data_IF_903181880709
#
_entry.id   IF_903181880709
#
_cell.length_a   1.000
_cell.length_b   1.000
_cell.length_c   1.000
_cell.angle_alpha   90.00
_cell.angle_beta   90.00
_cell.angle_gamma   90.00
#
_symmetry.space_group_name_H-M   'P 1'
#
loop_
_entity.id
_entity.type
_entity.pdbx_description
1 polymer ?
#
# COMPACT_ATOMS: atom_id res chain seq x y z
N UNK A 1 0.65 7.42 -20.09
CA UNK A 1 0.03 8.32 -19.12
C UNK A 1 0.34 8.62 -17.82
N UNK A 2 0.95 9.97 -17.60
CA UNK A 2 1.22 10.05 -16.48
C UNK A 2 0.21 10.17 -15.19
N UNK A 3 -0.47 10.08 -14.85
CA UNK A 3 -1.19 9.93 -13.99
C UNK A 3 -0.50 11.15 -12.89
N UNK A 4 -0.89 12.45 -12.92
CA UNK A 4 -0.67 13.02 -11.50
C UNK A 4 -1.44 12.72 -10.82
N UNK A 5 -1.00 12.69 -9.12
CA UNK A 5 -1.63 12.27 -8.26
C UNK A 5 -1.55 13.33 -7.08
N UNK A 6 -2.98 14.05 -7.27
CA UNK A 6 -3.34 15.33 -6.14
C UNK A 6 -3.17 15.37 -4.81
N UNK A 7 -2.53 14.24 -4.24
CA UNK A 7 -3.14 13.77 -3.01
C UNK A 7 -1.54 12.76 -2.52
N UNK A 8 -1.01 13.03 -1.79
CA UNK A 8 0.49 12.02 -1.81
C UNK A 8 0.11 11.62 0.03
N UNK A 9 -0.05 10.99 0.52
CA UNK A 9 0.60 10.80 1.58
C UNK A 9 2.07 9.69 2.15
N UNK A 10 2.68 10.18 3.05
CA UNK A 10 4.00 10.03 2.89
C UNK A 10 4.18 9.41 4.26
N UNK A 11 5.13 9.09 4.17
CA UNK A 11 5.54 8.64 6.06
C UNK A 11 7.03 9.34 6.06
N UNK A 12 7.85 9.54 7.11
CA UNK A 12 8.56 10.64 7.49
C UNK A 12 9.70 10.26 7.02
N UNK A 13 10.16 8.90 6.39
CA UNK A 13 11.35 7.97 5.61
C UNK A 13 11.70 8.91 4.89
N UNK A 14 11.00 9.31 3.51
CA UNK A 14 11.46 9.70 2.82
C UNK A 14 11.47 11.22 2.32
N UNK A 15 11.42 12.13 3.33
CA UNK A 15 11.74 13.47 3.77
C UNK A 15 13.32 13.23 4.23
N UNK A 16 13.03 12.18 4.78
CA UNK A 16 14.72 12.56 5.54
C UNK A 16 15.61 11.87 4.63
N UNK A 17 15.33 10.84 3.55
CA UNK A 17 16.15 10.82 2.82
C UNK A 17 16.64 11.56 1.76
N UNK A 18 15.70 12.89 1.60
CA UNK A 18 15.61 13.44 0.49
C UNK A 18 14.78 13.31 -0.45
N UNK A 19 14.05 12.39 -0.73
CA UNK A 19 13.21 12.12 -2.08
C UNK A 19 12.60 12.99 -2.84
N UNK A 20 12.71 13.46 -4.30
CA UNK A 20 11.65 13.98 -4.84
C UNK A 20 10.69 13.91 -5.05
N UNK A 21 9.43 13.80 -4.03
CA UNK A 21 8.18 13.58 -4.03
C UNK A 21 7.37 14.89 -5.33
N UNK A 22 7.94 15.54 -5.29
CA UNK A 22 7.05 16.83 -6.31
C UNK A 22 6.74 15.82 -7.45
N UNK A 23 7.96 14.93 -8.24
CA UNK A 23 7.70 13.94 -9.14
C UNK A 23 6.72 13.52 -9.30
N UNK A 24 6.07 13.15 -8.38
CA UNK A 24 4.73 12.06 -7.45
C UNK A 24 3.41 13.37 -7.52
N UNK A 25 3.47 13.74 -6.49
CA UNK A 25 2.24 14.61 -6.27
C UNK A 25 2.82 16.69 -6.35
N UNK A 26 2.05 17.41 -6.97
CA UNK A 26 2.52 18.32 -7.37
C UNK A 26 1.98 19.57 -6.13
N UNK A 27 0.71 19.14 -5.24
CA UNK A 27 -0.07 19.88 -4.89
C UNK A 27 -0.89 19.61 -3.44
N UNK A 28 -0.15 18.19 -2.71
CA UNK A 28 -0.75 18.01 -1.52
C UNK A 28 -0.02 16.92 -0.86
N UNK A 29 0.96 16.99 0.17
CA UNK A 29 1.47 16.29 0.53
C UNK A 29 1.33 15.75 2.46
N UNK A 30 0.70 14.83 2.28
CA UNK A 30 0.13 14.29 3.81
C UNK A 30 1.63 13.58 4.44
N UNK A 31 1.47 14.15 6.08
CA UNK A 31 2.73 13.25 6.68
C UNK A 31 1.60 13.28 8.39
N UNK A 32 2.03 11.80 8.76
CA UNK A 32 1.24 11.62 9.91
C UNK A 32 1.92 11.75 11.08
N UNK A 33 3.63 11.79 11.08
CA UNK A 33 4.74 11.95 12.28
C UNK A 33 5.41 13.55 11.88
N UNK A 34 5.71 14.30 12.74
CA UNK A 34 6.78 15.54 12.37
C UNK A 34 8.26 14.80 12.29
N UNK A 35 8.28 15.84 11.46
CA UNK A 35 9.75 15.44 11.43
C UNK A 35 10.74 16.40 12.56
N UNK A 36 11.56 15.61 12.98
CA UNK A 36 12.18 16.09 13.82
C UNK A 36 13.85 16.68 13.33
N UNK A 37 14.59 15.87 12.85
CA UNK A 37 15.54 16.39 12.23
C UNK A 37 15.92 17.73 11.52
N UNK A 38 16.57 18.58 11.96
CA UNK A 38 17.15 20.21 11.87
C UNK A 38 16.87 19.83 10.24
N UNK A 39 17.88 19.71 9.63
CA UNK A 39 18.72 19.68 8.58
C UNK A 39 16.97 19.23 7.12
N UNK A 40 16.76 18.35 7.65
CA UNK A 40 15.30 18.26 7.02
C UNK A 40 14.46 19.29 7.24
N UNK A 41 14.28 19.61 8.31
CA UNK A 41 13.11 20.95 8.58
C UNK A 41 13.78 21.90 7.69
N UNK A 42 14.52 22.72 7.90
CA UNK A 42 15.69 23.28 7.19
C UNK A 42 15.24 23.38 5.26
N UNK A 43 15.39 21.99 4.45
CA UNK A 43 15.27 21.47 3.60
C UNK A 43 13.66 21.99 3.11
N UNK A 44 13.13 21.57 4.72
CA UNK A 44 11.32 21.70 4.32
C UNK A 44 10.88 22.93 4.09
N UNK A 45 11.78 24.20 4.48
CA UNK A 45 11.29 25.66 4.41
C UNK A 45 10.99 26.14 2.76
N UNK A 46 11.66 25.82 2.08
CA UNK A 46 12.23 26.10 0.71
C UNK A 46 10.90 25.51 -0.26
N UNK A 47 9.94 24.57 -0.01
CA UNK A 47 9.17 22.99 -0.88
C UNK A 47 8.71 24.14 -1.80
N UNK A 48 7.99 23.69 -3.11
CA UNK A 48 7.47 23.88 -3.79
C UNK A 48 5.60 23.58 -3.57
N UNK A 49 5.80 22.47 -2.73
CA UNK A 49 4.87 22.36 -2.39
C UNK A 49 4.32 22.47 -0.76
N UNK A 50 2.73 21.82 -0.76
CA UNK A 50 1.95 22.16 0.51
C UNK A 50 2.53 21.04 1.55
N UNK A 51 3.31 20.81 2.88
CA UNK A 51 3.27 20.01 3.02
C UNK A 51 2.38 20.23 4.32
N UNK A 52 1.29 19.33 4.69
CA UNK A 52 0.56 19.12 5.95
C UNK A 52 0.67 17.78 6.69
N UNK A 53 0.79 18.70 7.70
CA UNK A 53 1.04 17.19 9.06
C UNK A 53 -0.57 16.79 9.15
N UNK A 54 -0.95 15.84 9.47
CA UNK A 54 -2.71 15.34 9.71
C UNK A 54 -2.42 14.19 10.14
N UNK A 55 -3.38 14.17 11.46
CA UNK A 55 -3.67 12.60 11.91
C UNK A 55 -4.98 11.81 11.32
N UNK A 56 -5.20 10.47 11.49
CA UNK A 56 -6.50 10.22 11.01
C UNK A 56 -7.41 10.37 12.02
N UNK A 57 -8.89 10.30 12.15
CA UNK A 57 -9.25 10.18 12.92
C UNK A 57 -9.45 8.92 13.82
N UNK A 58 -9.57 8.49 14.64
CA UNK A 58 -10.24 7.70 15.86
C UNK A 58 -11.01 6.29 15.03
N UNK A 59 -12.14 6.81 14.09
CA UNK A 59 -13.01 6.36 13.82
C UNK A 59 -12.55 5.10 12.35
N UNK A 60 -11.77 6.25 11.64
CA UNK A 60 -11.22 5.83 10.21
C UNK A 60 -9.68 4.45 10.99
N UNK A 61 -9.35 5.12 12.68
CA UNK A 61 -8.68 3.88 12.35
C UNK A 61 -8.23 2.47 13.18
N UNK A 62 -10.12 2.44 13.34
CA UNK A 62 -11.17 1.53 14.27
C UNK A 62 -11.41 0.66 13.15
N UNK A 63 -11.90 1.63 11.57
CA UNK A 63 -12.45 0.60 10.75
C UNK A 63 -11.47 -0.06 9.74
N UNK A 64 -10.16 0.45 9.97
CA UNK A 64 -8.98 -0.14 9.23
C UNK A 64 -8.49 -1.09 10.23
N UNK A 65 -8.87 -1.30 11.44
CA UNK A 65 -8.29 -2.42 12.08
C UNK A 65 -9.13 -3.74 12.02
N UNK A 66 -10.40 -3.44 12.00
CA UNK A 66 -11.25 -4.04 11.84
C UNK A 66 -11.75 -4.53 10.31
N UNK A 67 -11.02 -3.98 9.71
CA UNK A 67 -10.77 -4.35 8.27
C UNK A 67 -10.03 -5.63 8.08
N UNK A 68 -8.46 -5.04 8.84
CA UNK A 68 -7.46 -5.82 8.66
C UNK A 68 -7.75 -7.10 9.37
N UNK A 69 -8.27 -7.28 10.69
CA UNK A 69 -8.53 -8.44 10.86
C UNK A 69 -9.20 -9.52 10.13
N UNK A 70 -10.33 -9.13 9.31
CA UNK A 70 -11.15 -9.85 8.59
C UNK A 70 -10.34 -10.14 7.51
N UNK A 71 -9.47 -9.69 7.08
CA UNK A 71 -8.17 -9.75 5.74
C UNK A 71 -7.11 -10.67 6.52
N UNK A 72 -6.85 -10.46 7.77
CA UNK A 72 -6.02 -11.41 8.46
C UNK A 72 -4.32 -10.63 8.48
N UNK A 73 -4.52 -9.57 7.70
CA UNK A 73 -3.15 -8.88 7.58
C UNK A 73 -2.64 -8.26 9.36
N UNK A 74 -3.83 -8.08 10.45
CA UNK A 74 -3.50 -7.25 11.38
C UNK A 74 -2.24 -7.80 12.32
N UNK A 75 -2.14 -9.27 12.03
CA UNK A 75 -1.05 -9.88 13.17
C UNK A 75 0.27 -9.59 12.05
N UNK A 76 0.62 -8.85 10.65
CA UNK A 76 1.28 -8.37 10.07
C UNK A 76 1.82 -6.75 9.99
N UNK A 77 0.69 -5.98 10.17
CA UNK A 77 0.76 -4.50 9.73
C UNK A 77 1.22 -3.82 11.52
N UNK A 78 2.07 -2.72 11.24
CA UNK A 78 2.35 -2.14 12.50
C UNK A 78 1.33 -1.18 12.90
N UNK A 79 1.06 0.10 14.01
CA UNK A 79 0.79 0.46 14.27
C UNK A 79 0.74 2.07 13.69
N UNK A 80 1.78 2.64 12.92
CA UNK A 80 2.34 3.32 12.44
C UNK A 80 1.57 2.85 10.87
N UNK A 81 1.41 2.14 10.41
CA UNK A 81 0.62 1.54 8.95
C UNK A 81 -0.76 1.52 9.22
N UNK A 82 -1.43 1.25 10.16
CA UNK A 82 -3.16 0.90 10.26
C UNK A 82 -3.11 2.63 10.26
N UNK A 83 -2.17 3.63 10.81
CA UNK A 83 -2.21 4.70 10.54
C UNK A 83 -2.38 5.42 9.48
N UNK A 84 -1.36 5.16 8.79
CA UNK A 84 -1.22 5.42 7.36
C UNK A 84 -1.92 5.06 6.30
N UNK A 85 -2.78 3.95 6.89
CA UNK A 85 -3.74 3.45 5.82
C UNK A 85 -4.87 4.30 6.03
N UNK A 86 -5.17 4.27 7.07
CA UNK A 86 -6.38 5.24 7.79
C UNK A 86 -6.57 6.73 7.66
N UNK A 87 -5.19 7.11 7.49
CA UNK A 87 -5.44 8.62 7.14
C UNK A 87 -5.88 8.57 5.23
N UNK A 88 -5.15 7.99 4.50
CA UNK A 88 -5.40 7.28 3.31
C UNK A 88 -6.69 7.38 2.55
N UNK A 89 -7.59 6.51 3.80
CA UNK A 89 -8.71 5.98 3.49
C UNK A 89 -9.75 7.62 3.92
N UNK A 90 -9.70 7.80 4.53
CA UNK A 90 -10.30 9.39 5.09
C UNK A 90 -10.35 10.20 4.15
N UNK A 91 -8.99 10.48 2.99
CA UNK A 91 -8.61 11.66 2.69
C UNK A 91 -9.66 11.15 0.76
N UNK A 92 -9.73 10.11 1.09
CA UNK A 92 -10.28 9.56 -0.11
C UNK A 92 -11.81 9.69 0.09
N UNK A 93 -12.93 9.39 1.64
CA UNK A 93 -13.98 9.93 1.74
C UNK A 93 -13.84 11.11 1.65
N UNK A 94 -13.11 12.38 1.62
CA UNK A 94 -13.35 13.70 2.29
C UNK A 94 -13.33 14.20 0.26
N UNK A 95 -12.66 13.35 -0.57
CA UNK A 95 -13.05 13.49 -1.95
C UNK A 95 -13.75 13.48 -2.82
N UNK A 96 -14.63 12.73 -2.24
CA UNK A 96 -15.71 12.30 -2.64
C UNK A 96 -16.13 11.50 -3.89
N UNK A 97 -17.17 10.71 -4.37
CA UNK A 97 -17.26 9.74 -5.08
C UNK A 97 -16.73 10.02 -6.59
N UNK A 98 -16.16 11.44 -7.06
CA UNK A 98 -16.26 11.93 -8.35
C UNK A 98 -15.03 11.10 -9.35
N UNK A 99 -14.14 10.33 -8.53
CA UNK A 99 -13.50 9.50 -9.04
C UNK A 99 -13.45 7.91 -8.77
N UNK A 100 -14.05 7.74 -9.28
CA UNK A 100 -14.76 6.25 -9.68
C UNK A 100 -13.93 5.23 -8.34
N UNK A 101 -14.43 5.79 -6.78
CA UNK A 101 -13.90 5.45 -5.74
C UNK A 101 -14.77 3.84 -5.37
N UNK A 102 -14.33 2.96 -5.97
CA UNK A 102 -15.00 1.66 -5.41
C UNK A 102 -14.17 0.93 -4.29
N UNK A 103 -14.28 1.95 -3.50
CA UNK A 103 -13.32 1.45 -1.96
C UNK A 103 -14.51 0.58 -1.53
N UNK A 104 -13.59 -0.65 -1.35
CA UNK A 104 -14.79 -2.08 -0.90
C UNK A 104 -14.74 -2.09 0.59
N UNK A 105 -15.95 -2.47 1.25
CA UNK A 105 -16.43 -2.28 2.79
C UNK A 105 -16.22 -3.44 3.40
N UNK A 106 -15.83 -4.71 1.91
CA UNK A 106 -15.45 -6.10 2.70
C UNK A 106 -14.25 -6.57 1.64
N UNK A 107 -13.43 -7.22 2.14
CA UNK A 107 -12.01 -7.75 1.46
C UNK A 107 -12.66 -8.84 0.85
N UNK A 108 -11.98 -9.05 -0.77
CA UNK A 108 -12.47 -10.15 -1.58
C UNK A 108 -12.06 -11.68 -1.14
N UNK A 109 -12.57 -12.40 -0.26
CA UNK A 109 -12.45 -13.76 -0.23
C UNK A 109 -11.85 -14.47 -1.61
N UNK A 110 -10.57 -14.04 -0.98
CA UNK A 110 -9.48 -15.05 -2.50
C UNK A 110 -10.04 -16.89 -1.66
N UNK A 111 -9.65 -17.78 -2.81
CA UNK A 111 -10.40 -18.89 -1.99
C UNK A 111 -8.99 -19.44 -1.92
N UNK A 112 -9.04 -19.71 -0.36
CA UNK A 112 -7.76 -20.28 0.33
C UNK A 112 -7.00 -21.68 -0.66
N UNK A 113 -7.24 -22.04 -1.73
CA UNK A 113 -7.25 -22.71 -2.73
C UNK A 113 -5.34 -22.32 -2.96
N UNK A 114 -4.29 -22.74 -2.34
CA UNK A 114 -3.24 -22.23 -2.41
C UNK A 114 -2.88 -22.85 -3.76
N UNK A 115 -2.85 -21.48 -4.32
CA UNK A 115 -1.85 -21.78 -5.92
C UNK A 115 -0.49 -22.27 -5.13
N UNK A 116 -0.10 -23.33 -4.82
CA UNK A 116 1.06 -24.48 -4.49
C UNK A 116 1.23 -24.48 -6.03
N UNK A 117 2.13 -23.39 -6.77
CA UNK A 117 3.18 -23.40 -7.80
C UNK A 117 3.92 -24.50 -7.33
N UNK A 118 4.21 -25.32 -7.86
CA UNK A 118 5.21 -26.86 -7.67
C UNK A 118 6.22 -25.85 -8.07
N UNK A 119 6.99 -25.54 -7.12
CA UNK A 119 8.46 -25.11 -7.26
C UNK A 119 8.96 -26.60 -7.53
N UNK A 120 9.74 -27.31 -8.66
CA UNK A 120 10.49 -27.91 -8.78
C UNK A 120 11.69 -27.20 -8.35
N UNK A 121 11.87 -27.37 -6.50
CA UNK A 121 13.19 -27.21 -6.10
C UNK A 121 14.04 -28.03 -6.48
N UNK A 122 15.20 -27.36 -7.41
CA UNK A 122 16.15 -28.17 -8.22
C UNK A 122 17.06 -29.29 -7.58
N UNK A 123 16.88 -30.89 -6.98
CA UNK A 123 17.59 -31.15 -6.24
C UNK A 123 16.40 -31.95 -5.43
N UNK A 124 15.27 -32.02 -5.52
CA UNK A 124 13.77 -32.74 -4.97
C UNK A 124 13.17 -33.78 -6.25
N UNK A 125 13.59 -34.82 -6.06
CA UNK A 125 13.34 -35.91 -6.82
C UNK A 125 11.62 -36.27 -6.68
N UNK A 126 10.81 -35.66 -7.42
CA UNK A 126 9.13 -36.43 -7.50
C UNK A 126 9.30 -37.44 -8.30
N UNK A 127 9.16 -39.06 -7.99
CA UNK A 127 9.64 -39.69 -8.44
C UNK A 127 8.12 -40.31 -8.90
N UNK A 128 7.75 -39.88 -10.29
CA UNK A 128 7.39 -40.76 -11.73
C UNK A 128 7.46 -40.02 -12.95
N UNK A 129 8.19 -41.36 -13.59
CA UNK A 129 8.64 -40.94 -14.97
C UNK A 129 7.01 -40.55 -15.93
N UNK A 130 7.34 -39.87 -16.94
CA UNK A 130 6.12 -40.18 -17.89
C UNK A 130 6.57 -40.83 -18.51
N UNK A 131 5.27 -42.11 -19.17
CA UNK A 131 5.17 -42.86 -20.22
C UNK A 131 4.85 -42.02 -21.39
N UNK A 132 5.88 -42.09 -22.20
CA UNK A 132 5.65 -42.22 -23.78
C UNK A 132 4.75 -42.93 -24.25
N UNK A 133 3.58 -42.21 -24.47
CA UNK A 133 2.33 -42.99 -25.85
C UNK A 133 2.97 -42.35 -26.44
N UNK A 134 3.19 -43.45 -27.78
CA UNK A 134 3.43 -42.98 -28.81
C UNK A 134 2.12 -43.10 -29.74
N UNK A 135 1.77 -42.06 -30.32
CA UNK A 135 0.80 -42.28 -31.74
C UNK A 135 0.83 -42.29 -32.76
N UNK A 136 0.47 -43.52 -33.01
CA UNK A 136 0.39 -43.84 -34.60
C UNK A 136 -0.74 -43.03 -35.18
N UNK A 137 -0.45 -42.35 -36.44
CA UNK A 137 -1.60 -42.14 -37.35
C UNK A 137 -2.20 -43.16 -38.23
N UNK A 138 -3.50 -43.05 -38.64
CA UNK A 138 -3.86 -43.66 -39.46
C UNK A 138 -5.31 -43.07 -39.73
#
# INVERSE_FOLDING_TARGET
MNVEVTCLVVDSGPFIKGAALQDWSRTRLYILSEIKNSETRQRLQVLPYQLILREPSQEYIKHETDFSKKTGDYQSLSAVDLRLIALTYQLEKERGPQRGTNLRTDPIQTNKEQQRIPYSTAGFYTGKKPQKVRLYKK
#
